data_IF_578281328859
#
_entry.id   IF_578281328859
#
_cell.length_a   1.000
_cell.length_b   1.000
_cell.length_c   1.000
_cell.angle_alpha   90.00
_cell.angle_beta   90.00
_cell.angle_gamma   90.00
#
_symmetry.space_group_name_H-M   'P 1'
#
loop_
_entity.id
_entity.type
_entity.pdbx_description
1 polymer ?
#
# COMPACT_ATOMS: atom_id res chain seq x y z
N UNK A 1 -19.54 -33.23 47.94
CA UNK A 1 -19.80 -31.84 48.46
C UNK A 1 -18.14 -31.76 48.30
N UNK A 2 -17.77 -30.60 48.00
CA UNK A 2 -16.66 -30.03 47.95
C UNK A 2 -15.49 -29.16 47.23
N UNK A 3 -16.06 -27.81 47.21
CA UNK A 3 -15.97 -27.22 45.80
C UNK A 3 -14.87 -26.65 45.15
N UNK A 4 -14.71 -26.89 43.80
CA UNK A 4 -13.36 -26.34 43.31
C UNK A 4 -13.33 -24.70 43.71
N UNK A 5 -12.04 -24.10 43.61
CA UNK A 5 -12.03 -22.65 43.81
C UNK A 5 -11.32 -22.47 42.57
N UNK A 6 -11.97 -21.91 41.62
CA UNK A 6 -11.11 -21.63 40.47
C UNK A 6 -10.93 -19.69 40.89
N UNK A 7 -9.31 -19.66 41.12
CA UNK A 7 -8.68 -18.65 41.47
C UNK A 7 -8.90 -17.72 40.08
N UNK A 8 -9.19 -15.93 40.86
CA UNK A 8 -9.67 -15.59 40.15
C UNK A 8 -8.11 -14.90 39.11
N UNK A 9 -8.07 -14.81 37.95
CA UNK A 9 -7.01 -14.42 37.03
C UNK A 9 -7.19 -12.69 37.21
N UNK A 10 -5.74 -12.20 37.97
CA UNK A 10 -5.28 -10.74 38.16
C UNK A 10 -5.92 -9.62 37.05
N UNK A 11 -6.41 -8.70 37.34
CA UNK A 11 -6.55 -7.74 36.13
C UNK A 11 -5.01 -7.05 35.68
N UNK A 12 -4.73 -7.11 34.01
CA UNK A 12 -4.09 -6.69 33.18
C UNK A 12 -3.52 -5.31 33.98
N UNK A 13 -2.54 -4.54 34.10
CA UNK A 13 -1.73 -3.66 34.32
C UNK A 13 -2.62 -2.51 33.07
N UNK A 14 -2.86 -1.24 33.43
CA UNK A 14 -3.35 -0.03 32.38
C UNK A 14 -2.16 0.22 31.94
N UNK A 15 -2.69 0.16 30.70
CA UNK A 15 -1.43 1.19 29.45
C UNK A 15 -0.98 2.10 29.97
N UNK A 16 0.44 2.77 29.92
CA UNK A 16 0.93 4.10 30.29
C UNK A 16 0.11 5.13 29.59
N UNK A 17 -0.36 6.26 29.83
CA UNK A 17 -0.94 7.78 28.57
C UNK A 17 0.38 7.49 27.74
N UNK A 18 -0.57 7.76 26.58
CA UNK A 18 -0.39 8.01 25.02
C UNK A 18 1.08 9.56 25.38
N UNK A 19 2.19 9.34 25.46
CA UNK A 19 2.71 10.16 25.50
C UNK A 19 2.69 11.16 24.15
N UNK A 20 2.47 12.31 23.84
CA UNK A 20 1.79 13.25 22.94
C UNK A 20 2.91 13.19 22.48
N UNK A 21 3.10 12.84 21.07
CA UNK A 21 3.82 13.42 20.17
C UNK A 21 3.68 14.57 19.34
N UNK A 22 4.27 16.01 19.67
CA UNK A 22 3.76 16.80 18.74
C UNK A 22 3.91 16.83 17.53
N UNK A 23 2.55 16.33 16.41
CA UNK A 23 2.48 16.18 15.32
C UNK A 23 2.60 18.08 14.81
N UNK A 24 4.22 18.30 14.64
CA UNK A 24 4.11 20.15 13.90
C UNK A 24 3.24 20.42 13.01
N UNK A 25 2.31 20.62 12.67
CA UNK A 25 0.72 20.53 11.93
C UNK A 25 1.62 21.78 10.78
N UNK A 26 1.76 21.38 9.49
CA UNK A 26 1.73 21.89 8.73
C UNK A 26 0.86 22.58 8.02
N UNK A 27 1.51 24.09 8.31
CA UNK A 27 0.89 25.06 8.65
C UNK A 27 0.78 26.09 7.45
N UNK A 28 -0.86 26.01 7.03
CA UNK A 28 -0.91 26.77 5.63
C UNK A 28 -0.68 28.40 5.80
N UNK A 29 0.34 28.83 5.55
CA UNK A 29 0.57 30.11 5.03
C UNK A 29 -0.11 30.46 3.95
N UNK A 30 -1.09 30.90 3.51
CA UNK A 30 -1.58 31.97 2.33
C UNK A 30 -0.49 32.87 1.78
N UNK A 31 -0.12 33.31 0.04
CA UNK A 31 0.68 33.47 0.14
C UNK A 31 0.07 35.31 -0.26
N UNK A 32 0.91 35.62 -0.29
CA UNK A 32 0.41 37.34 -0.40
C UNK A 32 0.74 37.46 -1.58
N UNK A 33 0.28 38.70 -2.27
CA UNK A 33 -0.27 38.92 -3.94
C UNK A 33 1.40 39.76 -4.26
N UNK A 34 1.89 38.71 -4.92
CA UNK A 34 3.21 39.48 -5.94
C UNK A 34 3.05 40.14 -6.78
N UNK A 35 3.42 41.22 -7.18
CA UNK A 35 3.51 42.18 -7.81
C UNK A 35 4.08 41.35 -9.41
N UNK A 36 3.69 42.01 -10.64
CA UNK A 36 3.91 40.95 -11.68
C UNK A 36 5.05 42.51 -12.24
N UNK A 37 6.44 42.33 -12.35
CA UNK A 37 7.12 42.67 -13.44
C UNK A 37 8.29 41.69 -13.27
N UNK A 38 8.69 41.03 -14.40
CA UNK A 38 10.32 40.93 -15.05
C UNK A 38 10.42 39.72 -15.61
N UNK A 39 10.18 39.48 -16.93
CA UNK A 39 10.07 38.33 -18.09
C UNK A 39 11.90 37.73 -17.74
N UNK A 40 12.10 36.55 -17.93
CA UNK A 40 12.78 35.81 -18.24
C UNK A 40 12.20 34.63 -18.16
N UNK A 41 12.56 33.89 -19.80
CA UNK A 41 11.87 32.48 -20.02
C UNK A 41 12.87 31.37 -19.22
N UNK A 42 11.88 30.16 -18.66
CA UNK A 42 12.20 29.17 -17.82
C UNK A 42 13.71 28.23 -18.80
N UNK A 43 15.15 28.92 -17.74
CA UNK A 43 16.03 27.83 -18.23
C UNK A 43 15.24 26.42 -17.43
N UNK A 44 15.02 25.80 -18.60
CA UNK A 44 14.37 24.31 -17.62
C UNK A 44 15.76 23.32 -16.74
N UNK A 45 15.48 23.38 -15.50
CA UNK A 45 15.97 23.12 -15.08
C UNK A 45 16.23 21.52 -14.95
N UNK A 46 17.47 21.35 -16.13
CA UNK A 46 17.02 19.16 -15.84
C UNK A 46 18.02 18.64 -14.64
N UNK A 47 17.52 17.34 -14.27
CA UNK A 47 17.69 16.70 -13.32
C UNK A 47 19.07 16.39 -13.72
N UNK A 48 19.85 16.53 -13.02
CA UNK A 48 21.23 16.13 -13.93
C UNK A 48 21.45 14.98 -13.28
N UNK A 49 21.64 14.15 -12.26
CA UNK A 49 21.53 12.64 -12.49
C UNK A 49 20.74 11.87 -11.29
N UNK A 50 21.03 11.07 -11.28
CA UNK A 50 20.56 9.79 -10.01
C UNK A 50 20.72 10.20 -8.92
N UNK A 51 20.05 10.45 -7.77
CA UNK A 51 20.38 11.04 -6.24
C UNK A 51 20.56 9.83 -5.48
N UNK A 52 19.71 8.72 -6.07
CA UNK A 52 19.96 7.46 -4.83
C UNK A 52 21.25 7.02 -4.13
N UNK A 53 22.73 6.98 -5.06
CA UNK A 53 23.67 6.64 -4.38
C UNK A 53 24.15 6.58 -3.44
N UNK A 54 23.85 7.74 -2.45
CA UNK A 54 24.23 7.72 -0.93
C UNK A 54 23.49 7.70 -0.49
N UNK A 55 21.88 7.21 -0.52
CA UNK A 55 21.20 6.69 0.17
C UNK A 55 21.25 5.73 1.34
N UNK A 56 20.54 6.06 2.54
CA UNK A 56 20.93 4.98 3.71
C UNK A 56 19.90 3.58 3.02
N UNK A 57 19.38 3.51 2.66
CA UNK A 57 18.09 2.30 2.36
C UNK A 57 19.14 1.69 1.16
N UNK A 58 19.50 0.41 1.76
CA UNK A 58 19.90 -1.14 0.30
C UNK A 58 19.01 -1.05 -1.01
N UNK A 59 17.82 -0.65 -0.32
CA UNK A 59 16.76 -0.69 -1.71
C UNK A 59 16.53 0.19 -2.46
N UNK A 60 17.12 1.56 -1.88
CA UNK A 60 16.95 3.04 -2.58
C UNK A 60 18.25 2.71 -3.60
N UNK A 61 19.65 2.58 -3.55
CA UNK A 61 20.79 2.24 -3.83
C UNK A 61 20.95 1.00 -4.96
N UNK A 62 19.90 0.23 -4.64
CA UNK A 62 19.78 -0.71 -5.82
C UNK A 62 19.28 -0.28 -7.35
N UNK A 63 18.96 1.11 -7.13
CA UNK A 63 18.69 2.09 -8.09
C UNK A 63 18.80 2.69 -8.49
N UNK A 64 20.32 3.00 -7.66
CA UNK A 64 21.21 4.30 -8.14
C UNK A 64 21.82 4.12 -9.51
N UNK A 65 21.53 2.99 -10.24
CA UNK A 65 22.47 2.63 -11.63
C UNK A 65 21.29 3.25 -12.68
N UNK A 66 20.12 2.82 -12.49
CA UNK A 66 18.87 2.83 -13.32
C UNK A 66 19.18 4.33 -14.19
N UNK A 67 19.07 3.80 -15.62
CA UNK A 67 18.84 5.47 -16.09
C UNK A 67 17.91 6.26 -16.01
N UNK A 68 16.78 5.91 -15.26
CA UNK A 68 16.00 6.76 -14.37
C UNK A 68 16.71 7.98 -13.55
N UNK A 69 16.71 9.24 -13.62
CA UNK A 69 17.05 9.96 -12.75
C UNK A 69 16.22 10.34 -10.90
N UNK A 70 16.41 9.24 -10.66
CA UNK A 70 15.76 9.05 -9.30
C UNK A 70 16.18 9.97 -8.47
N UNK A 71 15.45 10.67 -7.77
CA UNK A 71 15.36 11.59 -6.45
C UNK A 71 14.78 10.99 -5.31
N UNK A 72 15.45 11.09 -4.20
CA UNK A 72 15.02 10.68 -2.84
C UNK A 72 14.05 11.25 -2.26
N UNK A 73 12.67 11.15 -1.61
CA UNK A 73 11.67 11.93 -1.00
C UNK A 73 12.21 12.89 -0.49
N UNK A 74 11.79 14.41 -0.83
CA UNK A 74 11.95 15.16 0.33
C UNK A 74 11.57 16.88 -0.54
N UNK A 75 11.96 17.79 0.26
CA UNK A 75 10.82 19.48 -0.27
C UNK A 75 12.25 19.48 -1.54
N UNK A 76 12.90 19.18 -1.66
CA UNK A 76 13.93 19.28 -3.08
C UNK A 76 13.44 18.73 -4.37
N UNK A 77 13.21 17.67 -4.03
CA UNK A 77 12.12 16.93 -5.54
C UNK A 77 11.02 17.71 -5.33
N UNK A 78 10.51 18.27 -4.92
CA UNK A 78 9.27 19.52 -4.84
C UNK A 78 9.36 20.64 -5.63
N UNK A 79 10.31 21.02 -5.19
CA UNK A 79 11.20 22.11 -5.39
C UNK A 79 11.41 22.29 -7.17
N UNK A 80 12.06 21.16 -7.10
CA UNK A 80 12.54 20.66 -8.57
C UNK A 80 11.55 20.65 -9.93
N UNK A 81 10.45 19.64 -9.13
CA UNK A 81 9.16 19.57 -9.95
C UNK A 81 8.12 20.82 -10.13
N UNK A 82 8.43 22.13 -9.25
CA UNK A 82 7.78 23.78 -9.27
C UNK A 82 9.02 23.96 -10.12
N UNK A 83 9.81 24.18 -10.13
CA UNK A 83 11.06 24.75 -10.72
C UNK A 83 11.04 24.69 -12.38
N UNK A 84 10.64 22.88 -12.53
CA UNK A 84 10.37 22.47 -14.15
C UNK A 84 8.98 22.82 -14.58
N UNK A 85 8.07 23.26 -13.58
CA UNK A 85 6.44 22.79 -14.08
C UNK A 85 5.96 21.69 -14.54
N UNK A 86 6.17 20.36 -13.58
CA UNK A 86 6.36 19.21 -14.23
C UNK A 86 5.93 18.14 -12.91
N UNK A 87 4.69 17.32 -13.42
CA UNK A 87 4.59 16.26 -12.19
C UNK A 87 5.42 15.36 -11.90
N UNK A 88 5.24 15.07 -10.07
CA UNK A 88 6.03 14.13 -9.55
C UNK A 88 5.56 13.00 -10.15
N UNK A 89 6.58 11.63 -10.60
CA UNK A 89 6.42 10.28 -10.28
C UNK A 89 6.72 9.81 -9.05
N UNK A 90 5.89 9.26 -8.08
CA UNK A 90 6.69 9.23 -6.90
C UNK A 90 6.15 7.29 -7.34
N UNK A 91 7.13 6.16 -6.44
CA UNK A 91 7.19 5.11 -6.64
C UNK A 91 7.93 4.76 -5.51
N UNK A 92 7.14 3.67 -4.49
CA UNK A 92 7.19 3.30 -3.52
C UNK A 92 7.09 1.90 -3.47
N UNK A 93 8.48 1.74 -2.87
CA UNK A 93 8.86 -0.17 -2.77
C UNK A 93 9.62 -0.58 -1.50
N UNK A 94 9.66 -1.73 -1.20
CA UNK A 94 10.88 -2.65 -0.18
C UNK A 94 11.66 -3.17 -0.92
N UNK A 95 12.66 -4.11 -0.19
CA UNK A 95 13.98 -4.52 -0.72
C UNK A 95 13.26 -6.03 -1.14
N UNK A 96 11.92 -6.35 -0.11
CA UNK A 96 11.49 -7.95 -0.36
C UNK A 96 10.28 -7.88 -1.28
N UNK A 97 9.81 -7.00 -2.37
CA UNK A 97 8.56 -6.77 -2.91
C UNK A 97 9.18 -7.42 -4.41
N UNK A 98 8.19 -8.56 -5.04
CA UNK A 98 8.63 -8.66 -5.93
C UNK A 98 8.27 -8.39 -7.11
N UNK A 99 7.69 -7.74 -7.14
CA UNK A 99 6.70 -6.62 -8.18
C UNK A 99 7.86 -5.92 -8.71
N UNK A 100 8.01 -5.22 -7.47
CA UNK A 100 8.68 -3.86 -7.00
C UNK A 100 9.90 -3.86 -8.36
N UNK A 101 10.82 -5.16 -7.94
CA UNK A 101 11.94 -5.81 -9.06
C UNK A 101 11.60 -5.97 -10.19
N UNK A 102 10.48 -6.38 -10.61
CA UNK A 102 10.13 -7.46 -11.98
C UNK A 102 9.52 -5.69 -12.49
N UNK A 103 9.10 -4.40 -11.94
CA UNK A 103 8.59 -3.48 -12.71
C UNK A 103 10.10 -2.50 -12.70
N UNK A 104 10.86 -2.55 -11.88
CA UNK A 104 12.19 -1.53 -12.40
C UNK A 104 12.92 -2.67 -13.25
N UNK A 105 13.25 -3.81 -13.68
CA UNK A 105 13.93 -4.70 -14.96
C UNK A 105 13.20 -4.41 -15.92
N UNK A 106 11.88 -4.39 -16.09
CA UNK A 106 10.99 -4.74 -17.26
C UNK A 106 11.13 -2.86 -17.49
N UNK A 107 10.76 -1.92 -17.03
CA UNK A 107 10.76 -0.67 -16.84
C UNK A 107 11.22 0.63 -16.55
N UNK A 108 11.82 0.39 -15.59
CA UNK A 108 13.11 1.50 -14.71
C UNK A 108 14.59 1.25 -15.17
N UNK A 109 14.83 -0.19 -16.36
CA UNK A 109 15.63 -0.03 -16.67
C UNK A 109 16.09 0.29 -18.47
N UNK A 110 14.89 0.15 -18.76
CA UNK A 110 14.33 0.55 -20.11
C UNK A 110 14.74 2.19 -20.74
N UNK A 111 15.70 2.51 -21.69
CA UNK A 111 16.41 3.70 -21.87
C UNK A 111 14.81 4.59 -22.32
N UNK A 112 14.23 4.05 -23.02
CA UNK A 112 12.81 4.75 -23.84
C UNK A 112 12.08 5.72 -22.86
N UNK A 113 11.57 4.24 -22.04
CA UNK A 113 10.99 5.24 -20.60
C UNK A 113 11.57 5.89 -19.79
N UNK A 114 12.82 5.81 -19.41
CA UNK A 114 13.53 6.12 -18.67
C UNK A 114 13.99 7.97 -19.19
N UNK A 115 14.04 7.54 -20.33
CA UNK A 115 14.05 8.94 -21.46
C UNK A 115 12.84 10.06 -20.92
N UNK A 116 11.80 9.08 -21.31
CA UNK A 116 10.31 9.58 -21.25
C UNK A 116 10.27 10.32 -20.02
N UNK A 117 10.58 9.61 -18.32
CA UNK A 117 10.47 9.82 -17.09
C UNK A 117 11.25 11.24 -17.12
N UNK A 118 12.24 11.34 -17.35
CA UNK A 118 13.52 12.47 -17.40
C UNK A 118 12.95 13.75 -17.55
N UNK A 119 12.18 13.07 -18.92
CA UNK A 119 12.15 14.52 -19.67
C UNK A 119 10.95 15.16 -19.13
N UNK A 120 9.97 14.64 -18.66
CA UNK A 120 8.61 15.29 -18.45
C UNK A 120 7.98 14.97 -16.68
N UNK A 121 8.72 14.45 -15.99
CA UNK A 121 8.70 14.08 -14.59
C UNK A 121 9.56 14.36 -13.55
N UNK A 122 9.30 14.41 -12.28
CA UNK A 122 10.60 14.56 -11.38
C UNK A 122 10.35 13.07 -10.76
N UNK A 123 10.89 11.95 -11.20
CA UNK A 123 10.64 10.93 -10.65
C UNK A 123 11.12 10.95 -9.13
N UNK A 124 10.74 10.28 -8.00
CA UNK A 124 10.63 10.35 -6.87
C UNK A 124 10.99 8.76 -6.46
N UNK A 125 11.76 8.21 -5.51
CA UNK A 125 11.95 6.38 -5.18
C UNK A 125 11.89 7.16 -3.75
N UNK A 126 10.73 5.54 -2.96
CA UNK A 126 10.50 5.94 -1.64
C UNK A 126 10.68 4.25 -1.33
N UNK A 127 11.00 4.03 -0.20
CA UNK A 127 11.83 2.87 0.57
C UNK A 127 10.50 2.91 1.93
N UNK A 128 9.91 2.01 1.59
CA UNK A 128 8.29 1.76 2.32
C UNK A 128 9.09 1.73 3.86
N UNK A 129 10.29 0.95 4.20
CA UNK A 129 10.56 0.53 5.39
C UNK A 129 11.26 1.93 5.87
N UNK A 130 11.80 2.85 5.25
CA UNK A 130 12.01 4.10 5.79
C UNK A 130 11.40 5.09 5.90
N UNK A 131 10.75 5.20 4.87
CA UNK A 131 9.08 5.93 5.44
C UNK A 131 7.79 5.78 5.04
N UNK A 132 7.17 4.65 6.04
CA UNK A 132 5.98 4.16 6.08
C UNK A 132 4.97 5.31 6.52
N UNK A 133 5.15 6.37 6.69
CA UNK A 133 3.86 7.62 6.41
C UNK A 133 3.86 7.87 5.43
N UNK A 134 4.32 8.00 4.22
CA UNK A 134 4.27 8.33 3.10
C UNK A 134 4.06 7.29 2.32
N UNK A 135 4.31 6.13 3.23
CA UNK A 135 3.50 4.60 2.29
C UNK A 135 1.98 4.57 2.30
N UNK A 136 1.70 4.82 3.57
CA UNK A 136 0.43 4.49 4.16
C UNK A 136 -0.78 5.15 3.72
N UNK A 137 -0.25 6.70 3.59
CA UNK A 137 -0.70 7.90 3.18
C UNK A 137 -1.34 7.89 1.57
N UNK A 138 -0.14 7.36 0.99
CA UNK A 138 -0.88 6.89 -0.90
C UNK A 138 -1.05 5.91 -0.94
N UNK A 139 -1.05 4.71 -0.05
CA UNK A 139 -1.59 3.36 -0.26
C UNK A 139 -2.83 3.55 -0.03
N UNK A 140 -3.99 4.27 0.87
CA UNK A 140 -4.71 4.54 1.26
C UNK A 140 -5.47 5.49 -0.53
N UNK A 141 -4.45 6.58 -0.92
CA UNK A 141 -5.21 7.27 -1.97
C UNK A 141 -5.42 6.24 -2.98
N UNK A 142 -4.56 5.47 -2.97
CA UNK A 142 -4.27 4.25 -4.57
C UNK A 142 -5.75 3.45 -4.46
N UNK A 143 -5.62 2.98 -3.11
CA UNK A 143 -7.24 1.94 -2.75
C UNK A 143 -8.31 2.71 -2.87
N UNK A 144 -8.17 3.90 -2.90
CA UNK A 144 -9.71 5.01 -2.64
C UNK A 144 -10.41 4.83 -3.92
N UNK A 145 -8.84 5.26 -5.08
CA UNK A 145 -9.09 5.77 -6.25
C UNK A 145 -9.63 4.14 -7.29
N UNK A 146 -8.88 3.07 -6.66
CA UNK A 146 -8.61 1.83 -7.66
C UNK A 146 -9.39 0.60 -7.07
N UNK A 147 -9.65 1.01 -6.02
CA UNK A 147 -10.56 -0.55 -5.10
C UNK A 147 -9.39 -0.97 -4.74
N UNK A 148 -8.33 -1.16 -5.01
CA UNK A 148 -6.81 -2.07 -5.15
C UNK A 148 -5.84 -1.54 -4.27
N UNK A 149 -4.94 -2.30 -3.77
CA UNK A 149 -3.45 -1.35 -3.05
C UNK A 149 -2.49 -2.84 -3.70
N UNK A 150 -1.36 -2.38 -3.38
CA UNK A 150 -0.34 -3.13 -3.56
C UNK A 150 1.03 -2.35 -3.55
N UNK A 151 2.08 -3.40 -3.69
CA UNK A 151 3.56 -2.72 -4.50
C UNK A 151 3.49 -3.00 -5.58
N UNK A 152 4.36 -2.91 -6.49
CA UNK A 152 5.00 -1.01 -6.29
C UNK A 152 3.65 -0.64 -6.30
N UNK A 153 4.12 0.77 -5.50
CA UNK A 153 2.81 1.63 -5.71
C UNK A 153 3.14 3.10 -6.42
N UNK A 154 2.92 2.97 -7.55
CA UNK A 154 3.09 4.07 -8.74
C UNK A 154 2.38 4.99 -8.59
N UNK A 155 2.57 6.67 -8.06
CA UNK A 155 1.64 7.70 -7.69
C UNK A 155 2.08 9.02 -8.34
N UNK A 156 1.15 9.47 -9.15
CA UNK A 156 1.57 11.22 -9.68
C UNK A 156 0.93 11.89 -9.07
N UNK A 157 2.21 12.75 -8.97
CA UNK A 157 1.59 13.62 -7.79
C UNK A 157 1.63 15.45 -8.95
N UNK A 158 1.01 16.36 -8.01
CA UNK A 158 1.49 17.72 -8.71
C UNK A 158 2.98 18.54 -7.70
N UNK A 159 3.40 19.06 -7.80
CA UNK A 159 4.46 19.56 -6.84
C UNK A 159 4.11 19.96 -5.86
N UNK A 160 2.91 19.99 -5.39
CA UNK A 160 2.12 20.60 -4.00
C UNK A 160 1.78 19.36 -3.36
N UNK A 161 2.44 17.72 -3.71
CA UNK A 161 2.16 16.70 -3.08
C UNK A 161 0.87 16.21 -3.68
N UNK A 162 0.08 16.44 -4.12
CA UNK A 162 -1.20 15.96 -3.97
C UNK A 162 -1.58 14.99 -5.49
N UNK A 163 -1.60 13.74 -5.12
CA UNK A 163 -2.13 12.71 -6.03
C UNK A 163 -3.46 12.99 -6.95
N UNK A 164 -3.35 12.54 -8.67
CA UNK A 164 -4.16 12.57 -9.21
C UNK A 164 -4.21 11.34 -10.00
N UNK A 165 -3.34 10.45 -9.95
CA UNK A 165 -2.99 9.22 -10.20
C UNK A 165 -2.71 8.34 -9.41
N UNK A 166 -2.61 6.82 -9.63
CA UNK A 166 -2.89 5.64 -8.58
C UNK A 166 -2.84 4.58 -9.34
N UNK A 167 -1.60 3.81 -9.32
CA UNK A 167 -1.76 2.23 -9.50
C UNK A 167 -0.87 1.77 -8.84
N UNK A 168 -0.87 0.39 -9.20
CA UNK A 168 0.03 -0.57 -8.71
C UNK A 168 1.01 -0.84 -9.90
N UNK A 169 1.50 -2.22 -9.64
CA UNK A 169 2.31 -2.84 -10.95
C UNK A 169 1.59 -2.23 -12.22
N UNK A 170 2.73 -1.73 -13.23
CA UNK A 170 2.12 -1.19 -14.59
C UNK A 170 3.08 -2.06 -15.19
N UNK A 171 2.78 -2.52 -16.59
CA UNK A 171 4.08 -3.65 -17.69
C UNK A 171 4.37 -2.35 -18.62
N UNK A 172 5.43 -2.34 -18.89
CA UNK A 172 7.06 -1.70 -19.97
C UNK A 172 5.39 -1.13 -21.16
N UNK A 173 4.89 -1.64 -21.71
CA UNK A 173 4.25 -1.68 -23.12
C UNK A 173 2.65 -2.06 -22.71
N UNK A 174 1.83 -1.80 -23.74
CA UNK A 174 0.50 -1.90 -24.23
C UNK A 174 0.45 -3.45 -24.65
N UNK A 175 -0.73 -4.60 -24.09
CA UNK A 175 -0.85 -5.58 -23.87
C UNK A 175 0.59 -6.69 -23.14
N UNK A 176 0.81 -5.82 -22.83
CA UNK A 176 2.38 -6.89 -21.99
C UNK A 176 1.79 -7.08 -20.75
N UNK A 177 2.35 -8.68 -20.25
CA UNK A 177 1.17 -9.16 -19.11
C UNK A 177 -0.34 -8.98 -19.49
N UNK A 178 -0.81 -8.88 -20.15
CA UNK A 178 -2.40 -8.70 -20.72
C UNK A 178 -3.01 -7.57 -20.06
N UNK A 179 -2.14 -6.31 -20.36
CA UNK A 179 -2.88 -4.95 -19.42
C UNK A 179 -3.09 -4.62 -20.71
N UNK A 180 -4.33 -3.69 -20.90
CA UNK A 180 -4.66 -2.93 -21.83
C UNK A 180 -3.60 -2.03 -22.31
N UNK A 181 -2.94 -0.68 -21.12
CA UNK A 181 -2.49 0.19 -21.46
C UNK A 181 -0.93 0.17 -20.48
N UNK A 182 -0.16 -0.33 -21.44
CA UNK A 182 1.54 -0.18 -20.54
C UNK A 182 1.32 1.05 -19.69
N UNK A 183 3.04 1.50 -18.89
CA UNK A 183 3.37 2.58 -18.21
C UNK A 183 3.92 3.63 -19.27
N UNK A 184 4.21 3.29 -20.22
CA UNK A 184 5.12 3.96 -21.26
C UNK A 184 2.97 5.20 -21.61
N UNK A 185 2.71 4.68 -22.35
CA UNK A 185 0.72 4.91 -22.80
C UNK A 185 1.01 5.67 -21.14
N UNK A 186 0.60 5.44 -20.57
CA UNK A 186 -0.04 5.83 -18.95
C UNK A 186 1.27 7.39 -18.92
N UNK A 187 1.96 6.94 -18.95
CA UNK A 187 3.13 8.26 -18.65
C UNK A 187 2.95 9.50 -19.67
N UNK A 188 2.68 8.99 -21.11
CA UNK A 188 2.08 10.11 -21.92
C UNK A 188 1.47 10.81 -21.62
N UNK A 189 0.09 10.29 -21.93
CA UNK A 189 -1.14 10.62 -21.42
C UNK A 189 -1.36 11.55 -20.34
N UNK A 190 -0.61 11.38 -18.80
CA UNK A 190 -0.93 12.08 -18.07
C UNK A 190 0.13 13.33 -18.31
N UNK A 191 1.24 13.32 -19.05
CA UNK A 191 1.84 14.84 -19.16
C UNK A 191 1.31 15.18 -20.42
N UNK A 192 0.58 14.68 -21.07
CA UNK A 192 -0.23 15.87 -22.16
C UNK A 192 -1.31 16.10 -21.14
N UNK A 193 -1.91 15.38 -20.57
CA UNK A 193 -2.98 15.65 -19.62
C UNK A 193 -2.47 17.24 -18.80
N UNK A 194 -1.44 17.06 -18.15
CA UNK A 194 -0.86 18.15 -16.82
C UNK A 194 -0.84 19.07 -17.79
N UNK A 195 0.18 18.92 -19.14
CA UNK A 195 0.04 20.56 -20.02
C UNK A 195 -1.27 20.96 -20.56
N UNK A 196 -1.97 20.31 -21.09
CA UNK A 196 -3.35 20.46 -21.89
C UNK A 196 -4.17 20.96 -20.90
N UNK A 197 -4.55 19.76 -19.61
CA UNK A 197 -6.06 20.32 -18.68
C UNK A 197 -5.39 20.64 -17.23
N UNK A 198 -4.55 20.94 -17.44
CA UNK A 198 -3.77 21.49 -16.05
C UNK A 198 -4.50 21.68 -14.55
N UNK A 199 -5.48 22.44 -15.24
CA UNK A 199 -6.38 23.06 -14.22
C UNK A 199 -7.45 21.98 -13.44
N UNK A 200 -8.02 21.45 -14.56
CA UNK A 200 -8.91 20.65 -14.29
C UNK A 200 -8.35 19.39 -13.25
N UNK A 201 -7.19 19.10 -13.64
CA UNK A 201 -6.21 18.11 -12.92
C UNK A 201 -5.91 17.92 -12.09
N UNK A 202 -5.24 19.81 -11.67
CA UNK A 202 -4.98 19.75 -10.37
C UNK A 202 -6.22 19.74 -9.33
N UNK A 203 -7.65 20.61 -9.92
CA UNK A 203 -8.80 20.62 -9.18
C UNK A 203 -8.96 19.04 -8.68
N UNK A 204 -9.14 18.11 -9.40
CA UNK A 204 -9.26 16.40 -8.91
C UNK A 204 -8.28 15.92 -8.19
N UNK A 205 -6.69 16.66 -8.16
CA UNK A 205 -6.12 16.50 -7.38
C UNK A 205 -5.97 16.95 -5.83
N UNK A 206 -6.80 18.31 -5.95
CA UNK A 206 -7.46 18.54 -4.61
C UNK A 206 -8.35 17.64 -3.77
N UNK A 207 -9.57 17.55 -4.68
CA UNK A 207 -10.14 16.73 -4.32
C UNK A 207 -10.05 15.42 -3.83
N UNK A 208 -9.35 14.78 -3.71
CA UNK A 208 -8.89 13.21 -3.96
C UNK A 208 -7.76 13.81 -2.37
N UNK A 209 -7.08 14.97 -2.18
CA UNK A 209 -6.20 15.00 -1.32
C UNK A 209 -7.25 15.25 0.08
N UNK A 210 -8.02 16.18 -0.53
CA UNK A 210 -9.20 16.50 0.42
C UNK A 210 -10.34 15.11 1.35
N UNK A 211 -10.29 14.37 0.12
CA UNK A 211 -10.82 13.02 0.04
C UNK A 211 -10.34 11.79 1.51
N UNK A 212 -8.42 12.20 1.11
CA UNK A 212 -8.36 11.18 1.66
C UNK A 212 -7.51 11.84 3.16
N UNK A 213 -7.20 13.19 3.22
CA UNK A 213 -6.87 13.59 4.67
C UNK A 213 -8.19 13.56 5.40
N UNK A 214 -9.47 13.61 5.09
CA UNK A 214 -10.74 13.40 6.10
C UNK A 214 -10.95 12.11 6.42
N UNK A 215 -10.36 11.43 5.91
CA UNK A 215 -10.24 9.54 6.48
C UNK A 215 -8.85 9.34 7.17
N UNK A 216 -8.01 10.12 7.21
CA UNK A 216 -7.14 10.17 7.98
C UNK A 216 -6.82 10.87 9.67
N UNK A 217 -7.63 11.80 9.45
CA UNK A 217 -7.81 12.46 10.69
C UNK A 217 -8.41 11.39 11.54
N UNK A 218 -8.17 11.16 12.60
CA UNK A 218 -9.10 9.89 14.26
C UNK A 218 -10.53 10.86 13.62
N UNK A 219 -10.86 9.88 13.18
CA UNK A 219 -12.50 9.79 13.54
C UNK A 219 -12.85 10.25 14.84
N UNK A 220 -13.38 11.54 15.40
CA UNK A 220 -13.72 12.11 16.13
C UNK A 220 -14.54 10.70 17.65
N UNK A 221 -13.78 10.34 18.64
CA UNK A 221 -13.97 8.86 19.08
C UNK A 221 -15.40 8.59 18.89
N UNK A 222 -15.86 7.71 17.80
CA UNK A 222 -16.96 7.04 17.44
C UNK A 222 -17.28 5.90 18.34
N UNK A 223 -18.31 5.58 18.32
CA UNK A 223 -19.53 4.91 19.19
C UNK A 223 -18.47 2.98 18.46
N UNK A 224 -17.67 2.50 19.07
CA UNK A 224 -17.53 1.09 18.70
C UNK A 224 -18.19 0.34 17.70
N UNK A 225 -18.05 0.20 16.57
CA UNK A 225 -18.94 -0.55 15.38
C UNK A 225 -19.84 -1.68 16.23
N UNK A 226 -21.18 -1.60 16.14
CA UNK A 226 -22.13 -2.74 16.96
C UNK A 226 -21.67 -3.72 16.60
N UNK A 227 -23.07 -4.99 16.61
CA UNK A 227 -22.98 -6.14 16.58
C UNK A 227 -23.45 -6.26 15.21
N UNK A 228 -24.28 -5.27 14.45
CA UNK A 228 -24.97 -5.72 13.39
C UNK A 228 -23.77 -4.73 12.26
N UNK A 229 -23.04 -3.80 12.56
CA UNK A 229 -21.68 -3.55 11.59
C UNK A 229 -20.70 -4.50 11.34
N UNK A 230 -20.57 -5.54 12.81
CA UNK A 230 -19.47 -7.02 12.65
C UNK A 230 -19.88 -7.78 11.25
N UNK A 231 -21.53 -8.13 11.54
CA UNK A 231 -22.25 -8.81 11.22
C UNK A 231 -21.80 -8.92 9.73
N UNK A 232 -22.16 -7.35 9.30
CA UNK A 232 -22.26 -6.94 7.68
C UNK A 232 -20.92 -7.41 7.33
N UNK A 233 -19.66 -7.09 7.72
CA UNK A 233 -18.40 -7.46 7.21
C UNK A 233 -18.23 -8.90 7.48
N UNK A 234 -19.33 -10.00 8.38
CA UNK A 234 -18.82 -11.41 8.08
C UNK A 234 -20.01 -11.95 6.78
N UNK A 235 -21.17 -11.07 6.71
CA UNK A 235 -21.77 -11.26 4.96
C UNK A 235 -21.01 -10.99 4.01
N UNK A 236 -20.16 -9.98 3.79
CA UNK A 236 -19.44 -9.22 2.89
C UNK A 236 -18.02 -10.32 2.78
N UNK A 237 -17.38 -11.05 4.01
CA UNK A 237 -16.72 -12.11 3.94
C UNK A 237 -17.09 -13.45 2.93
N UNK A 238 -18.26 -13.85 3.79
CA UNK A 238 -18.94 -14.92 2.92
C UNK A 238 -19.35 -14.55 1.33
N UNK A 239 -20.05 -13.53 0.73
CA UNK A 239 -19.52 -13.34 -0.62
C UNK A 239 -18.48 -13.85 -1.33
N UNK A 240 -17.66 -13.27 -0.88
CA UNK A 240 -15.77 -13.55 -1.45
C UNK A 240 -15.16 -14.75 -1.07
N UNK A 241 -16.26 -15.52 -0.57
CA UNK A 241 -15.54 -16.78 0.55
C UNK A 241 -15.50 -18.39 -0.68
N UNK A 242 -14.64 -18.88 -0.66
CA UNK A 242 -14.17 -19.71 -1.89
C UNK A 242 -14.23 -21.68 -1.05
N UNK A 243 -15.58 -21.79 -0.92
CA UNK A 243 -15.75 -22.96 0.03
C UNK A 243 -14.98 -24.43 -0.58
N UNK A 244 -14.67 -24.28 -1.33
CA UNK A 244 -14.13 -25.40 -2.24
C UNK A 244 -12.80 -25.50 -1.84
N UNK A 245 -11.55 -24.65 -2.07
CA UNK A 245 -10.44 -24.51 -1.21
C UNK A 245 -10.41 -23.76 -0.03
N UNK A 246 -11.09 -23.10 0.53
CA UNK A 246 -10.69 -21.92 1.47
C UNK A 246 -10.33 -21.06 1.57
N UNK A 247 -10.63 -20.00 1.88
CA UNK A 247 -9.60 -18.58 1.78
C UNK A 247 -10.87 -17.80 1.24
N UNK A 248 -10.60 -16.33 0.55
CA UNK A 248 -11.31 -15.43 -0.12
C UNK A 248 -11.08 -14.63 -1.52
N UNK A 249 -11.59 -14.79 -2.28
CA UNK A 249 -11.25 -14.34 -3.88
C UNK A 249 -11.33 -15.57 -4.77
N UNK A 250 -11.03 -15.48 -5.90
CA UNK A 250 -11.31 -16.38 -7.09
C UNK A 250 -9.82 -16.54 -7.37
N UNK A 251 -9.39 -15.97 -7.11
CA UNK A 251 -7.12 -15.47 -7.75
C UNK A 251 -6.20 -16.23 -6.98
N UNK A 252 -5.05 -15.08 -6.44
CA UNK A 252 -4.39 -15.75 -5.66
C UNK A 252 -4.77 -15.22 -4.62
N UNK A 253 -4.24 -16.15 -3.42
CA UNK A 253 -4.91 -16.25 -2.24
C UNK A 253 -3.90 -15.68 -1.15
N UNK A 254 -4.38 -14.73 -0.43
CA UNK A 254 -3.65 -14.31 0.80
C UNK A 254 -4.25 -14.95 1.98
N UNK A 255 -3.49 -15.30 3.23
CA UNK A 255 -4.60 -15.78 4.17
C UNK A 255 -5.49 -14.80 5.22
N UNK A 256 -5.04 -13.41 5.16
CA UNK A 256 -5.60 -12.63 5.87
C UNK A 256 -5.81 -12.87 7.00
N UNK A 257 -4.58 -13.08 7.76
CA UNK A 257 -5.29 -12.95 9.19
C UNK A 257 -5.79 -12.31 10.40
N UNK A 258 -5.98 -10.99 10.28
CA UNK A 258 -7.00 -9.80 11.08
C UNK A 258 -8.55 -10.28 10.26
N UNK A 259 -9.14 -10.67 9.08
CA UNK A 259 -10.15 -11.18 8.78
C UNK A 259 -10.29 -12.86 10.00
N UNK A 260 -9.67 -13.43 9.48
CA UNK A 260 -9.67 -14.83 10.38
C UNK A 260 -10.13 -14.68 11.51
N UNK A 261 -9.09 -13.77 12.76
CA UNK A 261 -9.29 -13.33 13.68
C UNK A 261 -10.37 -13.09 14.06
N UNK A 262 -11.21 -11.75 13.44
CA UNK A 262 -12.69 -11.39 13.32
C UNK A 262 -13.43 -12.49 13.32
N UNK A 263 -13.55 -13.46 12.42
CA UNK A 263 -14.40 -15.05 12.28
C UNK A 263 -14.19 -15.67 13.35
N UNK A 264 -13.06 -15.75 13.87
CA UNK A 264 -12.80 -16.75 15.00
C UNK A 264 -13.42 -15.77 16.11
N UNK A 265 -13.59 -14.82 16.35
CA UNK A 265 -14.31 -14.48 17.51
C UNK A 265 -15.82 -14.31 17.52
N UNK A 266 -15.99 -14.10 16.38
CA UNK A 266 -18.03 -14.52 15.89
C UNK A 266 -18.20 -15.32 16.60
N UNK A 267 -17.32 -16.89 15.73
CA UNK A 267 -17.64 -18.18 15.99
C UNK A 267 -17.96 -18.11 17.25
N UNK A 268 -16.85 -17.69 18.29
CA UNK A 268 -16.49 -18.06 19.85
C UNK A 268 -17.70 -17.27 20.46
N UNK A 269 -18.78 -16.24 19.52
CA UNK A 269 -19.91 -15.79 20.74
C UNK A 269 -21.19 -15.97 20.15
N UNK A 270 -21.12 -17.42 19.57
CA UNK A 270 -22.50 -17.83 19.11
C UNK A 270 -22.62 -17.02 17.96
N UNK A 271 -21.79 -16.04 17.02
CA UNK A 271 -22.38 -15.37 16.12
C UNK A 271 -22.97 -16.46 14.78
N UNK A 272 -22.62 -15.69 13.44
CA UNK A 272 -23.05 -15.95 12.20
C UNK A 272 -22.17 -17.59 11.90
N UNK A 273 -22.96 -18.24 12.21
CA UNK A 273 -21.88 -19.75 11.69
C UNK A 273 -21.56 -20.04 10.84
N UNK A 274 -21.37 -19.39 9.57
CA UNK A 274 -20.23 -19.07 8.58
C UNK A 274 -19.04 -18.77 9.16
N UNK A 275 -19.04 -18.17 10.11
CA UNK A 275 -17.42 -17.69 10.46
C UNK A 275 -16.92 -18.84 10.90
N UNK A 276 -17.27 -19.48 11.79
CA UNK A 276 -16.18 -20.84 12.25
C UNK A 276 -15.88 -21.70 10.69
N UNK A 277 -16.88 -21.85 9.91
CA UNK A 277 -16.63 -23.03 8.62
C UNK A 277 -15.53 -22.47 7.86
N UNK A 278 -15.63 -20.93 7.83
CA UNK A 278 -14.78 -19.72 6.88
C UNK A 278 -13.43 -19.65 7.41
N UNK A 279 -13.13 -19.78 8.66
CA UNK A 279 -12.29 -19.63 9.64
C UNK A 279 -11.12 -20.69 9.23
N UNK A 280 -11.78 -21.65 9.89
CA UNK A 280 -11.18 -23.17 10.25
C UNK A 280 -10.45 -23.87 8.56
N UNK A 281 -11.61 -23.69 7.73
CA UNK A 281 -11.39 -24.57 6.78
C UNK A 281 -10.24 -23.44 5.52
N UNK A 282 -10.43 -22.20 6.11
CA UNK A 282 -8.94 -21.35 5.44
C UNK A 282 -7.69 -21.84 5.67
N UNK A 283 -7.49 -21.78 6.77
CA UNK A 283 -6.31 -22.02 8.24
C UNK A 283 -6.46 -23.53 7.86
N UNK A 284 -7.29 -24.30 7.54
CA UNK A 284 -6.69 -26.17 7.22
C UNK A 284 -5.98 -26.06 6.01
N UNK A 285 -6.92 -25.29 4.79
CA UNK A 285 -6.02 -25.50 3.13
C UNK A 285 -4.58 -24.48 3.34
N UNK A 286 -4.75 -23.41 3.64
CA UNK A 286 -3.23 -22.91 3.99
C UNK A 286 -2.06 -23.49 4.32
N UNK A 287 -2.54 -24.21 5.36
CA UNK A 287 -1.44 -25.15 6.67
C UNK A 287 -1.41 -26.33 5.42
N UNK A 288 -2.23 -26.81 4.60
CA UNK A 288 -1.70 -27.72 3.96
C UNK A 288 -1.11 -27.77 2.78
N UNK A 289 -1.62 -26.37 2.01
CA UNK A 289 -0.88 -25.86 0.94
C UNK A 289 0.50 -25.57 0.96
N UNK A 290 1.25 -25.10 -0.52
CA UNK A 290 2.54 -24.75 -0.43
C UNK A 290 2.67 -23.02 -0.16
N UNK A 291 1.85 -22.18 0.31
CA UNK A 291 1.92 -21.35 1.31
C UNK A 291 2.51 -21.24 2.57
N UNK A 292 2.51 -22.59 3.14
CA UNK A 292 3.15 -23.29 4.42
C UNK A 292 4.70 -23.13 4.03
N UNK A 293 5.76 -23.19 4.50
CA UNK A 293 6.99 -23.58 3.83
C UNK A 293 7.16 -25.02 5.12
N UNK A 294 7.17 -26.09 3.90
CA UNK A 294 7.48 -26.95 5.06
C UNK A 294 8.29 -27.46 5.30
N UNK A 295 9.71 -26.89 5.00
CA UNK A 295 11.21 -27.00 4.79
C UNK A 295 11.88 -26.79 5.66
N UNK A 296 11.39 -24.81 5.90
CA UNK A 296 11.93 -24.00 6.15
C UNK A 296 10.87 -23.45 7.76
N UNK A 297 9.67 -23.40 7.70
CA UNK A 297 9.06 -23.04 8.27
C UNK A 297 8.17 -22.23 8.40
N UNK A 298 7.45 -21.44 8.69
CA UNK A 298 6.31 -20.47 8.64
C UNK A 298 5.97 -20.30 7.53
N UNK A 299 4.99 -19.16 7.17
CA UNK A 299 4.06 -19.23 5.36
C UNK A 299 4.94 -18.48 4.90
N UNK A 300 4.56 -18.20 3.59
CA UNK A 300 4.70 -17.37 2.45
C UNK A 300 3.12 -16.65 2.82
N UNK A 301 3.09 -15.50 1.89
CA UNK A 301 2.68 -14.03 2.19
C UNK A 301 1.36 -14.19 1.51
N UNK A 302 1.46 -15.43 0.46
CA UNK A 302 0.43 -15.60 -0.63
C UNK A 302 0.63 -16.74 -1.18
N UNK A 303 -0.87 -17.63 -1.67
CA UNK A 303 -0.38 -18.39 -3.00
C UNK A 303 -0.97 -17.84 -4.56
N UNK A 304 0.04 -17.36 -5.25
CA UNK A 304 -0.41 -17.11 -6.71
C UNK A 304 -1.67 -17.65 -7.39
N UNK A 305 -2.14 -19.08 -7.16
CA UNK A 305 -3.10 -19.50 -7.55
C UNK A 305 -3.92 -20.20 -6.15
N UNK A 306 -5.29 -20.36 -6.83
CA UNK A 306 -6.62 -20.86 -5.81
C UNK A 306 -6.85 -21.58 -5.22
N UNK A 307 -5.72 -22.52 -5.35
CA UNK A 307 -5.76 -23.67 -4.24
C UNK A 307 -4.37 -24.06 -3.57
N UNK A 308 -3.95 -22.67 -3.11
CA UNK A 308 -2.57 -22.43 -2.41
C UNK A 308 -1.28 -23.43 -2.58
N UNK A 309 -0.81 -23.54 -3.69
CA UNK A 309 -0.05 -24.34 -4.05
C UNK A 309 1.12 -23.93 -4.47
N UNK A 310 1.39 -23.21 -5.15
CA UNK A 310 2.62 -22.12 -5.47
C UNK A 310 2.57 -21.12 -4.93
N UNK A 311 3.38 -20.89 -3.69
CA UNK A 311 4.24 -19.72 -2.95
C UNK A 311 4.32 -18.36 -3.96
N UNK A 312 3.96 -17.69 -3.34
CA UNK A 312 4.97 -15.98 -3.83
C UNK A 312 5.90 -16.41 -2.40
N UNK A 313 7.07 -16.29 -2.70
CA UNK A 313 8.21 -16.83 -2.09
C UNK A 313 9.07 -15.43 -0.74
N UNK A 314 7.73 -14.80 -0.30
CA UNK A 314 8.00 -13.74 0.80
C UNK A 314 7.67 -14.07 2.34
N UNK A 315 8.04 -13.87 2.47
CA UNK A 315 7.96 -14.20 4.33
C UNK A 315 7.54 -12.67 4.94
N UNK A 316 6.86 -12.30 5.57
CA UNK A 316 7.11 -10.95 6.30
C UNK A 316 6.90 -11.50 7.83
N UNK A 317 7.60 -10.98 9.01
CA UNK A 317 7.43 -11.51 9.96
C UNK A 317 6.06 -11.02 10.75
N UNK A 318 5.32 -9.55 10.72
CA UNK A 318 4.18 -9.17 10.64
C UNK A 318 3.42 -10.53 10.34
N UNK A 319 3.06 -11.34 9.21
CA UNK A 319 2.26 -12.11 8.71
C UNK A 319 2.59 -13.32 9.58
N UNK A 320 4.00 -13.88 9.89
CA UNK A 320 3.78 -14.63 11.44
C UNK A 320 3.58 -14.66 12.32
N UNK A 321 3.75 -13.47 12.92
CA UNK A 321 3.63 -12.94 14.09
C UNK A 321 1.58 -13.58 14.30
N UNK A 322 1.16 -12.86 13.35
CA UNK A 322 -0.58 -12.62 13.14
C UNK A 322 -0.92 -14.23 12.74
N UNK A 323 -0.31 -14.72 11.83
CA UNK A 323 -0.95 -16.37 12.29
C UNK A 323 -0.39 -17.17 13.23
N UNK A 324 0.89 -17.20 13.84
CA UNK A 324 0.08 -17.88 15.22
C UNK A 324 -0.70 -17.60 16.03
N UNK A 325 -1.07 -16.55 16.39
CA UNK A 325 -2.20 -16.14 16.37
C UNK A 325 -3.31 -16.76 16.31
N UNK A 326 -4.02 -16.55 14.98
CA UNK A 326 -4.85 -16.92 14.55
C UNK A 326 -5.10 -18.43 14.68
N UNK A 327 -3.78 -19.41 14.41
CA UNK A 327 -3.44 -20.66 14.07
C UNK A 327 -4.16 -21.27 15.99
N UNK A 328 -3.40 -20.61 16.63
CA UNK A 328 -3.50 -20.71 18.62
C UNK A 328 -5.22 -20.87 18.56
N UNK A 329 -6.32 -19.53 18.34
CA UNK A 329 -7.27 -19.13 18.55
C UNK A 329 -8.21 -20.45 17.78
N UNK A 330 -7.66 -20.55 16.72
CA UNK A 330 -8.71 -21.57 16.00
C UNK A 330 -8.59 -22.85 16.51
N UNK A 331 -6.93 -23.31 17.11
CA UNK A 331 -7.61 -24.40 17.54
C UNK A 331 -8.45 -24.56 18.90
N UNK A 332 -8.26 -23.57 20.13
CA UNK A 332 -8.77 -23.54 20.98
C UNK A 332 -10.51 -23.72 20.61
N UNK A 333 -11.18 -23.36 19.38
CA UNK A 333 -12.44 -23.34 18.48
C UNK A 333 -12.56 -25.03 18.43
N UNK A 334 -11.28 -25.62 17.73
CA UNK A 334 -11.31 -26.76 17.17
C UNK A 334 -11.38 -27.83 18.30
N UNK A 335 -11.01 -27.84 19.45
CA UNK A 335 -11.49 -28.80 20.63
C UNK A 335 -12.82 -28.55 21.14
#
# INVERSE_FOLDING_TARGET
MSLLAVGACAPRPRAPAAATLAVDAIGASAPAPADATSARGPATAKIRANALGDSPSPYLRQHAHNPVAWQPWGDAAFALARARDVPVFLSIGYATCHWCHVMAAESFEDPEIAAFLNAHYVPVKVDREQRPDVDALYLDVVQRLTGRGGWPLTVVLTPDREPFFGATYLPPRDGARGAREGLLTVLRDLATAWRDDRAALVARAARTSRAAALATLPAPPGDLPDGAAILRVVASAARGYDAHNGGFGRGAKFVRPALIDLLLRVARRGGDPRAREMALTTLRHAAAGGVRDHLGGGFHRYATDRRWRVPHFEKMLYDQALLACVYLDAAALAA
#
